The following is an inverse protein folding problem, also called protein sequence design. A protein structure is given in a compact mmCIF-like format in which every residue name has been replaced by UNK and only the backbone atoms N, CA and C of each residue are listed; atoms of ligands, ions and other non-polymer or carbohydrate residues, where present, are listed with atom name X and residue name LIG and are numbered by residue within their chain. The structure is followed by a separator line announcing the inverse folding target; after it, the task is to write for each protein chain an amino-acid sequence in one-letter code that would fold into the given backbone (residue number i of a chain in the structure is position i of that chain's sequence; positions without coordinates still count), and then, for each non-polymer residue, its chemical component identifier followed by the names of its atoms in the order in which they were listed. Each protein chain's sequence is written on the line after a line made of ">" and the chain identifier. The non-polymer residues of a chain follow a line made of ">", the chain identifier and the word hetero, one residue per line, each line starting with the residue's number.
data_IF_641093953445
#
_entry.id   IF_641093953445
#
_cell.length_a   1.000
_cell.length_b   1.000
_cell.length_c   1.000
_cell.angle_alpha   90.00
_cell.angle_beta   90.00
_cell.angle_gamma   90.00
#
_symmetry.space_group_name_H-M   'P 1'
#
loop_
_entity.id
_entity.type
_entity.pdbx_description
1 polymer ?
#
# COMPACT_ATOMS: atom_id res chain seq x y z
N UNK A 1 -4.60 12.12 -11.25
CA UNK A 1 -4.93 11.18 -10.14
C UNK A 1 -3.97 11.34 -9.24
N UNK A 2 -4.34 11.20 -7.62
CA UNK A 2 -3.95 11.64 -6.45
C UNK A 2 -3.59 10.61 -5.76
N UNK A 3 -2.49 10.62 -5.05
CA UNK A 3 -2.24 9.13 -4.13
C UNK A 3 -3.04 8.40 -3.47
N UNK A 4 -3.96 9.54 -3.22
CA UNK A 4 -5.50 8.89 -2.32
C UNK A 4 -6.14 8.41 -3.39
N UNK A 5 -6.69 9.03 -4.37
CA UNK A 5 -7.27 8.18 -5.42
C UNK A 5 -6.78 6.98 -6.10
N UNK A 6 -5.78 6.70 -6.16
CA UNK A 6 -4.74 5.24 -6.78
C UNK A 6 -5.11 4.47 -5.46
N UNK A 7 -4.79 5.05 -4.34
CA UNK A 7 -5.04 3.83 -3.18
C UNK A 7 -6.44 3.15 -3.24
N UNK A 8 -7.25 4.68 -3.40
CA UNK A 8 -8.97 3.84 -2.88
C UNK A 8 -9.03 2.27 -4.47
N UNK A 9 -8.37 3.09 -5.65
CA UNK A 9 -8.84 2.03 -6.49
C UNK A 9 -8.06 0.67 -6.67
N UNK A 10 -7.10 0.64 -5.61
CA UNK A 10 -6.30 -0.31 -5.14
C UNK A 10 -7.15 -1.38 -4.03
N UNK A 11 -7.69 -0.68 -3.15
CA UNK A 11 -8.50 -1.02 -2.31
C UNK A 11 -9.65 -1.90 -2.99
N UNK A 12 -9.87 -1.45 -3.89
CA UNK A 12 -11.17 -2.42 -4.84
C UNK A 12 -10.47 -3.82 -5.58
N UNK A 13 -9.60 -3.74 -5.65
CA UNK A 13 -8.48 -4.83 -6.04
C UNK A 13 -9.20 -6.37 -5.61
N UNK A 14 -9.98 -7.20 -6.11
CA UNK A 14 -10.10 -8.40 -5.71
C UNK A 14 -9.14 -9.21 -4.93
N UNK A 15 -7.89 -9.04 -5.55
CA UNK A 15 -6.67 -9.48 -5.13
C UNK A 15 -6.26 -9.73 -3.53
N UNK A 16 -6.88 -8.38 -3.13
CA UNK A 16 -6.33 -7.85 -1.73
C UNK A 16 -7.66 -9.36 -0.58
N UNK A 17 -8.62 -9.40 -1.40
CA UNK A 17 -9.39 -10.45 -0.43
C UNK A 17 -9.12 -11.83 -1.23
N UNK A 18 -8.51 -12.10 -2.47
CA UNK A 18 -8.72 -13.13 -2.61
C UNK A 18 -7.39 -14.05 -2.59
N UNK A 19 -6.15 -13.40 -2.60
CA UNK A 19 -4.54 -13.83 -2.16
C UNK A 19 -4.19 -12.95 -1.05
N UNK A 20 -4.52 -12.17 -0.21
CA UNK A 20 -3.89 -11.31 1.01
C UNK A 20 -4.98 -11.97 1.78
N UNK A 21 -6.65 -12.50 1.78
CA UNK A 21 -7.44 -12.48 2.89
C UNK A 21 -8.22 -11.96 3.84
N UNK A 22 -7.57 -9.73 3.43
CA UNK A 22 -8.17 -9.18 3.32
C UNK A 22 -9.96 -9.01 3.75
N UNK A 23 -10.48 -8.50 4.72
CA UNK A 23 -11.86 -8.48 4.19
C UNK A 23 -11.96 -7.30 3.60
N UNK A 24 -13.81 -7.20 3.34
CA UNK A 24 -14.05 -5.68 2.84
C UNK A 24 -14.08 -4.92 3.66
N UNK A 25 -14.91 -5.06 4.83
CA UNK A 25 -14.99 -4.67 5.99
C UNK A 25 -13.63 -3.89 6.57
N UNK A 26 -12.45 -4.47 6.40
CA UNK A 26 -11.19 -4.03 6.99
C UNK A 26 -10.77 -3.12 6.06
N UNK A 27 -10.88 -3.61 4.12
CA UNK A 27 -10.07 -2.46 3.43
C UNK A 27 -10.90 -1.54 3.95
N UNK A 28 -12.17 -1.41 3.92
CA UNK A 28 -13.15 -0.01 3.67
C UNK A 28 -12.76 1.16 5.27
N UNK A 29 -12.39 -0.16 6.22
CA UNK A 29 -11.27 1.34 7.12
C UNK A 29 -10.00 1.48 7.02
N UNK A 30 -9.67 1.33 5.81
CA UNK A 30 -7.97 1.43 5.65
C UNK A 30 -8.01 3.05 5.18
N UNK A 31 -6.79 3.65 5.43
CA UNK A 31 -6.60 5.20 4.78
C UNK A 31 -5.04 5.64 4.57
N UNK A 32 -5.21 6.21 3.63
CA UNK A 32 -3.56 6.40 2.91
C UNK A 32 -2.47 7.06 4.13
N UNK A 33 -3.36 7.77 4.20
CA UNK A 33 -2.25 8.83 5.79
C UNK A 33 -2.43 8.15 7.15
N UNK A 34 -2.24 6.45 7.56
CA UNK A 34 -2.68 5.75 8.34
C UNK A 34 -1.83 4.83 8.52
N UNK A 35 -1.14 3.90 9.54
CA UNK A 35 -0.48 2.98 9.09
C UNK A 35 -2.03 1.93 9.49
N UNK A 36 -1.89 1.12 8.08
CA UNK A 36 -2.34 -0.11 8.68
C UNK A 36 -1.51 -1.48 9.32
N UNK A 37 -2.23 -2.23 9.60
CA UNK A 37 -2.24 -3.23 10.44
C UNK A 37 -1.49 -4.47 9.22
N UNK A 38 -1.90 -4.12 7.98
CA UNK A 38 -1.49 -5.06 7.13
C UNK A 38 -0.44 -5.07 5.86
N UNK A 39 0.71 -5.59 5.83
CA UNK A 39 1.95 -4.91 5.58
C UNK A 39 2.32 -4.77 4.16
N UNK A 40 1.12 -6.24 3.31
CA UNK A 40 0.70 -5.40 1.84
C UNK A 40 0.26 -4.21 1.56
N UNK A 41 -0.46 -3.47 2.41
CA UNK A 41 -1.00 -2.31 2.01
C UNK A 41 0.16 -1.35 2.52
N UNK A 42 0.71 -1.12 3.38
CA UNK A 42 1.92 -0.74 3.77
C UNK A 42 2.97 -0.66 2.55
N UNK A 43 3.23 -1.74 1.83
CA UNK A 43 3.57 -1.70 0.92
C UNK A 43 3.25 -1.11 -0.22
N UNK A 44 2.13 -1.00 -0.63
CA UNK A 44 1.39 -0.54 -1.65
C UNK A 44 1.27 1.33 -1.34
N UNK A 45 1.11 1.57 -0.24
CA UNK A 45 1.36 3.20 0.13
C UNK A 45 2.74 3.96 -0.18
N UNK A 46 3.58 2.43 0.47
CA UNK A 46 4.93 2.85 -0.26
C UNK A 46 5.33 3.23 -1.62
N UNK A 47 4.74 2.38 -2.57
CA UNK A 47 4.95 2.47 -3.87
C UNK A 47 4.26 3.63 -4.67
N UNK A 48 3.04 4.07 -4.00
CA UNK A 48 2.15 5.03 -4.29
C UNK A 48 3.41 6.60 -3.85
N UNK A 49 3.60 6.47 -2.65
CA UNK A 49 3.87 7.85 -2.54
C UNK A 49 5.39 7.96 -2.74
N UNK A 50 6.12 6.82 -2.88
CA UNK A 50 7.27 7.01 -3.75
C UNK A 50 7.02 7.28 -5.42
N UNK A 51 6.28 7.35 -6.14
CA UNK A 51 5.95 7.63 -7.33
C UNK A 51 5.80 8.79 -7.75
N UNK A 52 4.45 9.44 -6.33
CA UNK A 52 4.02 10.81 -5.81
C UNK A 52 5.18 11.35 -6.29
N UNK A 53 6.16 11.57 -5.46
CA UNK A 53 7.26 11.87 -4.77
C UNK A 53 8.77 12.15 -5.76
N UNK A 54 8.18 11.38 -7.01
CA UNK A 54 9.36 11.30 -7.71
C UNK A 54 10.86 10.40 -7.78
N UNK A 55 10.46 9.55 -6.91
CA UNK A 55 11.80 8.99 -6.32
C UNK A 55 11.89 7.59 -6.83
N UNK A 56 13.27 7.38 -7.31
CA UNK A 56 14.20 6.40 -8.30
C UNK A 56 13.24 4.88 -7.46
N UNK A 57 13.37 4.10 -8.68
CA UNK A 57 12.97 2.92 -8.15
C UNK A 57 13.76 2.18 -7.45
N UNK A 58 15.16 2.34 -7.43
CA UNK A 58 15.80 1.64 -5.80
C UNK A 58 15.58 2.15 -4.53
N UNK A 59 15.26 3.24 -4.28
CA UNK A 59 14.61 4.20 -3.07
C UNK A 59 13.81 3.74 -2.58
N UNK A 60 12.54 3.12 -3.95
CA UNK A 60 11.17 2.67 -3.23
C UNK A 60 11.69 0.97 -2.98
N UNK A 61 12.51 0.04 -3.77
CA UNK A 61 12.56 -0.95 -3.39
C UNK A 61 13.32 -1.04 -1.94
N UNK A 62 14.17 -0.12 -1.33
CA UNK A 62 14.97 -0.08 -0.64
C UNK A 62 14.05 0.12 0.80
N UNK A 63 12.93 0.91 0.67
CA UNK A 63 11.78 1.31 1.26
C UNK A 63 11.07 0.02 1.87
N UNK A 64 10.50 -0.60 0.64
CA UNK A 64 9.93 -1.70 1.15
C UNK A 64 11.16 -2.92 1.87
N UNK A 65 12.02 -3.33 1.42
CA UNK A 65 12.45 -3.88 1.88
C UNK A 65 13.16 -3.50 3.51
N UNK A 66 13.06 -2.38 3.75
CA UNK A 66 13.33 -2.24 5.31
C UNK A 66 12.11 -2.42 5.89
N UNK A 67 10.64 -2.54 5.33
CA UNK A 67 9.93 -2.85 6.00
C UNK A 67 9.58 -3.94 6.21
N UNK A 68 9.65 -5.17 4.97
CA UNK A 68 9.94 -6.45 5.10
C UNK A 68 10.69 -7.11 6.13
N UNK A 69 12.24 -6.23 6.10
CA UNK A 69 13.41 -6.64 7.28
C UNK A 69 12.90 -6.16 9.09
N UNK A 70 12.10 -5.64 8.86
CA UNK A 70 11.15 -5.05 10.10
C UNK A 70 10.08 -5.92 10.46
N UNK A 71 9.43 -6.63 9.94
CA UNK A 71 8.01 -7.55 10.27
C UNK A 71 8.89 -9.08 10.68
#
# INVERSE_FOLDING_TARGET
>A
MTAEEIFQEVLNSPELQTIFKISNENLECESFNTKSDYPVIEIIKAIINGQENHRDKNAIFQTIQKQIMQL
#
